data_IF_658187841665
#
_entry.id   IF_658187841665
#
_cell.length_a   1.000
_cell.length_b   1.000
_cell.length_c   1.000
_cell.angle_alpha   90.00
_cell.angle_beta   90.00
_cell.angle_gamma   90.00
#
_symmetry.space_group_name_H-M   'P 1'
#
loop_
_entity.id
_entity.type
_entity.pdbx_description
1 polymer ?
#
# COMPACT_ATOMS: atom_id res chain seq x y z
N UNK A 1 -0.37 -9.72 -19.70
CA UNK A 1 0.33 -8.97 -19.68
C UNK A 1 1.20 -9.13 -18.03
N UNK A 2 2.54 -8.99 -17.92
CA UNK A 2 3.20 -9.15 -16.45
C UNK A 2 2.82 -7.60 -16.10
N UNK A 3 2.47 -7.57 -14.70
CA UNK A 3 2.26 -6.52 -13.80
C UNK A 3 3.61 -5.56 -13.67
N UNK A 4 3.59 -4.31 -13.83
CA UNK A 4 4.82 -3.58 -14.07
C UNK A 4 5.79 -3.70 -12.68
N UNK A 5 6.47 -3.76 -11.95
CA UNK A 5 7.56 -3.90 -11.34
C UNK A 5 7.10 -2.29 -10.24
N UNK A 6 6.41 -2.47 -9.24
CA UNK A 6 6.63 -1.07 -8.13
C UNK A 6 7.71 -0.87 -7.97
N UNK A 7 8.17 0.31 -7.92
CA UNK A 7 9.45 0.93 -7.34
C UNK A 7 8.61 1.33 -6.16
N UNK A 8 9.06 0.82 -4.56
CA UNK A 8 8.54 1.94 -3.52
C UNK A 8 9.89 3.19 -3.80
N UNK A 9 9.27 4.38 -4.05
CA UNK A 9 10.11 5.18 -3.16
C UNK A 9 10.37 5.50 -1.69
N UNK A 10 12.03 6.26 -1.75
CA UNK A 10 12.59 5.50 -0.75
C UNK A 10 11.64 6.74 0.56
N UNK A 11 10.57 7.30 0.18
CA UNK A 11 10.17 8.73 1.46
C UNK A 11 9.33 7.67 2.04
N UNK A 12 9.22 8.77 3.20
CA UNK A 12 8.13 8.03 4.23
C UNK A 12 6.83 8.02 4.08
N UNK A 13 5.73 7.08 4.56
CA UNK A 13 4.63 6.52 3.23
C UNK A 13 3.77 7.34 4.28
N UNK A 14 3.79 8.41 4.27
CA UNK A 14 2.72 9.64 4.34
C UNK A 14 2.00 10.61 3.61
N UNK A 15 0.85 10.90 3.91
CA UNK A 15 0.08 11.76 2.75
C UNK A 15 -0.53 12.74 3.63
N UNK A 16 -1.04 14.04 3.60
CA UNK A 16 -1.90 14.26 4.53
C UNK A 16 -1.61 14.15 5.95
N UNK A 17 -0.63 13.69 6.29
CA UNK A 17 -0.23 13.31 7.58
C UNK A 17 -0.87 11.66 8.08
N UNK A 18 -1.49 10.79 6.89
CA UNK A 18 -2.10 9.33 6.85
C UNK A 18 -0.78 8.80 6.85
N UNK A 19 -0.32 7.76 7.23
CA UNK A 19 0.71 6.65 7.35
C UNK A 19 -0.28 5.92 6.50
N UNK A 20 -0.18 5.92 4.91
CA UNK A 20 -0.80 4.20 3.90
C UNK A 20 -0.37 3.39 4.01
N UNK A 21 0.83 3.11 4.90
CA UNK A 21 1.42 1.80 4.83
C UNK A 21 1.39 1.31 6.24
N UNK A 22 0.48 0.14 6.13
CA UNK A 22 0.60 -0.68 7.50
C UNK A 22 1.84 -1.52 8.17
N UNK A 23 2.68 -1.84 6.79
CA UNK A 23 3.89 -2.28 7.85
C UNK A 23 5.27 -1.48 8.04
N UNK A 24 4.73 -0.30 7.87
CA UNK A 24 5.76 1.13 8.50
C UNK A 24 6.10 0.63 9.62
N UNK A 25 7.03 0.62 10.17
CA UNK A 25 7.64 0.54 11.58
C UNK A 25 7.80 -0.90 12.05
N UNK A 26 7.41 -1.86 11.45
CA UNK A 26 7.23 -3.36 11.67
C UNK A 26 8.14 -4.07 11.55
N UNK A 27 8.85 -4.92 12.33
CA UNK A 27 10.01 -5.66 12.19
C UNK A 27 9.71 -6.50 10.88
N UNK A 28 10.87 -7.07 10.22
CA UNK A 28 10.61 -7.56 8.91
C UNK A 28 10.27 -9.14 9.12
N UNK A 29 10.46 -9.58 10.44
CA UNK A 29 9.90 -10.93 10.57
C UNK A 29 8.14 -10.98 10.55
N UNK A 30 7.80 -9.75 10.99
CA UNK A 30 5.94 -9.48 11.21
C UNK A 30 5.71 -9.56 9.91
N UNK A 31 6.27 -8.88 8.59
CA UNK A 31 5.60 -8.21 7.58
C UNK A 31 6.34 -9.66 6.91
N UNK A 32 6.83 -10.67 7.01
CA UNK A 32 6.98 -11.97 6.19
C UNK A 32 6.33 -12.86 7.27
N UNK A 33 5.55 -13.11 8.40
CA UNK A 33 4.41 -13.94 8.93
C UNK A 33 3.34 -13.21 8.02
N UNK A 34 2.81 -12.11 8.11
CA UNK A 34 1.34 -11.41 7.59
C UNK A 34 1.39 -11.56 5.64
N UNK A 35 2.98 -11.54 5.14
CA UNK A 35 2.55 -11.88 3.73
C UNK A 35 2.29 -13.69 3.41
N UNK A 36 2.98 -13.84 4.30
CA UNK A 36 3.01 -16.23 4.00
C UNK A 36 0.97 -16.14 4.50
N UNK A 37 0.79 -15.22 5.93
CA UNK A 37 -0.86 -15.44 5.85
C UNK A 37 -1.65 -15.16 5.10
N UNK A 38 -0.86 -13.88 3.54
CA UNK A 38 -1.78 -13.55 2.77
C UNK A 38 -2.88 -12.46 3.10
N UNK A 39 -1.73 -12.48 4.55
CA UNK A 39 -2.47 -10.75 4.93
C UNK A 39 -2.61 -9.18 4.62
N UNK A 40 -1.67 -9.27 3.32
CA UNK A 40 -0.87 -8.09 2.97
C UNK A 40 -1.49 -7.62 1.37
N UNK A 41 -2.01 -6.58 1.39
CA UNK A 41 -2.91 -6.48 0.11
C UNK A 41 -1.72 -5.20 -0.16
N UNK A 42 -1.36 -4.62 -1.84
CA UNK A 42 -1.02 -3.92 -2.33
C UNK A 42 -1.77 -2.70 -2.56
N UNK A 43 -1.18 -1.32 -2.18
CA UNK A 43 -1.82 -0.44 -2.25
C UNK A 43 -1.05 0.83 -3.67
N UNK A 44 -2.01 1.53 -4.21
CA UNK A 44 -1.54 2.38 -5.39
C UNK A 44 -2.09 4.18 -5.02
N UNK A 45 -1.55 4.89 -4.30
CA UNK A 45 -2.07 6.18 -4.30
C UNK A 45 -1.79 6.87 -5.25
N UNK A 46 -2.44 7.89 -5.77
CA UNK A 46 -1.80 8.65 -6.83
C UNK A 46 -1.82 10.29 -6.61
N UNK A 47 -0.75 10.80 -6.36
CA UNK A 47 -0.73 12.48 -6.07
C UNK A 47 -0.72 13.23 -7.67
N UNK A 48 -1.82 14.08 -7.40
CA UNK A 48 -2.05 15.33 -8.02
C UNK A 48 -2.06 16.37 -7.80
N UNK A 49 -1.07 16.89 -7.44
CA UNK A 49 -0.72 18.61 -6.76
C UNK A 49 -0.71 19.35 -7.65
N UNK A 50 -1.61 20.37 -7.90
CA UNK A 50 -1.10 21.31 -8.79
C UNK A 50 0.63 21.88 -8.85
N UNK A 51 1.10 21.58 -10.07
CA UNK A 51 2.66 22.54 -9.95
C UNK A 51 3.71 21.50 -10.07
N UNK A 52 3.01 20.29 -9.75
CA UNK A 52 4.15 19.12 -8.91
C UNK A 52 4.32 18.13 -10.43
N UNK A 53 4.94 17.24 -10.37
CA UNK A 53 5.10 16.13 -10.91
C UNK A 53 4.04 14.82 -10.89
N UNK A 54 3.13 14.45 -11.78
CA UNK A 54 1.92 13.33 -10.93
C UNK A 54 3.09 12.07 -10.48
N UNK A 55 2.46 12.01 -9.53
CA UNK A 55 3.53 10.32 -8.67
C UNK A 55 2.47 9.20 -8.29
N UNK A 56 2.98 8.12 -8.55
CA UNK A 56 2.28 7.01 -7.85
C UNK A 56 3.30 6.68 -6.35
N UNK A 57 2.51 6.15 -5.34
CA UNK A 57 3.12 5.78 -4.26
C UNK A 57 2.79 4.22 -4.13
N UNK A 58 3.28 3.51 -3.18
CA UNK A 58 3.11 2.35 -2.86
C UNK A 58 2.89 2.29 -1.83
N UNK A 59 1.76 1.58 -1.60
CA UNK A 59 1.43 1.50 0.08
C UNK A 59 1.51 -0.21 0.01
N UNK A 60 1.03 -0.54 1.87
CA UNK A 60 0.12 -1.72 1.93
C UNK A 60 -0.85 -1.56 2.97
N UNK A 61 -1.76 -2.63 3.08
CA UNK A 61 -3.01 -2.51 3.65
C UNK A 61 -2.54 -4.08 4.06
N UNK A 62 -3.14 -4.23 6.14
CA UNK A 62 -2.78 -5.70 6.23
C UNK A 62 -4.72 -5.66 6.93
N UNK A 63 -5.21 -7.02 5.90
CA UNK A 63 -6.35 -6.94 5.87
C UNK A 63 -6.54 -8.59 5.55
N UNK A 64 -7.94 -9.33 6.16
CA UNK A 64 -8.39 -10.60 6.26
C UNK A 64 -8.78 -11.09 4.89
N UNK A 65 -8.92 -9.93 4.02
CA UNK A 65 -9.72 -10.20 2.81
C UNK A 65 -9.55 -8.82 1.89
N UNK A 66 -10.07 -8.95 0.78
CA UNK A 66 -9.90 -7.75 0.03
C UNK A 66 -10.87 -6.83 0.05
N UNK A 67 -12.08 -7.58 0.77
CA UNK A 67 -12.89 -6.68 0.94
C UNK A 67 -12.86 -5.40 1.74
N UNK A 68 -12.01 -6.05 2.83
CA UNK A 68 -11.54 -5.46 3.95
C UNK A 68 -10.49 -4.24 3.58
N UNK A 69 -9.69 -4.69 3.29
CA UNK A 69 -8.63 -3.95 2.58
C UNK A 69 -9.30 -3.07 1.65
N UNK A 70 -9.98 -2.81 0.68
CA UNK A 70 -10.67 -1.50 -0.01
C UNK A 70 -10.79 -0.94 1.26
N UNK A 71 -11.89 -1.22 2.11
CA UNK A 71 -12.64 -0.67 3.10
C UNK A 71 -11.14 0.35 4.13
N UNK A 72 -10.57 -0.19 4.04
CA UNK A 72 -9.14 0.09 4.81
C UNK A 72 -8.45 1.83 3.81
N UNK A 73 -8.48 1.25 2.98
CA UNK A 73 -7.93 1.92 1.81
C UNK A 73 -8.89 3.26 1.14
N UNK A 74 -9.87 3.00 1.40
CA UNK A 74 -11.03 4.48 1.06
C UNK A 74 -11.38 4.74 2.63
N UNK A 75 -11.51 4.31 3.64
CA UNK A 75 -11.56 5.06 4.93
C UNK A 75 -10.38 5.78 5.27
N UNK A 76 -9.66 6.04 4.69
CA UNK A 76 -8.07 6.73 4.95
C UNK A 76 -8.28 8.23 4.30
N UNK A 77 -9.35 8.28 3.22
CA UNK A 77 -9.53 9.09 2.21
C UNK A 77 -8.23 9.78 1.05
N UNK A 78 -7.06 8.81 1.39
CA UNK A 78 -6.35 9.51 0.46
C UNK A 78 -6.36 9.02 -1.40
N UNK A 79 -7.57 8.38 -1.00
CA UNK A 79 -7.73 7.95 -2.84
C UNK A 79 -6.88 6.36 -3.30
N UNK A 80 -6.61 6.19 -2.37
CA UNK A 80 -5.66 4.81 -2.59
C UNK A 80 -6.35 3.85 -3.31
N UNK A 81 -5.77 3.08 -4.15
CA UNK A 81 -6.54 1.63 -4.73
C UNK A 81 -5.77 0.22 -4.30
N UNK A 82 -6.47 -0.24 -4.18
CA UNK A 82 -5.85 -2.16 -4.11
C UNK A 82 -5.56 -2.45 -5.28
N UNK A 83 -4.30 -2.76 -5.25
CA UNK A 83 -3.83 -3.48 -6.82
C UNK A 83 -3.85 -4.96 -6.80
N UNK A 84 -3.94 -5.51 -5.58
CA UNK A 84 -3.54 -7.25 -5.51
C UNK A 84 -3.13 -7.61 -4.22
N UNK A 85 -2.87 -9.15 -4.47
CA UNK A 85 -2.33 -9.31 -2.62
C UNK A 85 -1.06 -9.63 -2.85
N UNK A 86 0.07 -9.32 -1.88
CA UNK A 86 1.60 -9.79 -1.47
C UNK A 86 1.65 -11.11 -1.88
N UNK A 87 1.51 -12.00 -2.69
CA UNK A 87 1.58 -13.06 -2.99
C UNK A 87 3.32 -14.23 -2.78
N UNK A 88 3.09 -14.78 -1.82
CA UNK A 88 4.77 -15.58 -1.69
C UNK A 88 5.27 -16.27 -3.00
N UNK A 89 6.28 -15.93 -3.79
CA UNK A 89 7.20 -16.93 -4.79
C UNK A 89 7.63 -17.45 -4.11
#
# INVERSE_FOLDING_TARGET
MNPAPIRLDGRMPYADGICYDDCHGMPPKTIRLLRIRGLVWLTQLCIDNAGEEYRHLAGYVVAADLTTAERIADARGLGEIVVGRWEVS
#
